data_IF_796707467144
#
_entry.id   IF_796707467144
#
_cell.length_a   1.000
_cell.length_b   1.000
_cell.length_c   1.000
_cell.angle_alpha   90.00
_cell.angle_beta   90.00
_cell.angle_gamma   90.00
#
_symmetry.space_group_name_H-M   'P 1'
#
loop_
_entity.id
_entity.type
_entity.pdbx_description
1 polymer ?
#
# COMPACT_ATOMS: atom_id res chain seq x y z
N UNK A 1 8.96 -22.95 5.41
CA UNK A 1 7.76 -22.20 5.44
C UNK A 1 8.66 -20.51 5.67
N UNK A 2 8.70 -19.54 4.67
CA UNK A 2 9.24 -18.24 5.80
C UNK A 2 8.41 -17.76 6.97
N UNK A 3 8.84 -16.78 7.46
CA UNK A 3 7.80 -16.33 8.60
C UNK A 3 6.78 -15.21 7.64
N UNK A 4 7.46 -14.62 6.89
CA UNK A 4 6.44 -13.94 6.17
C UNK A 4 4.84 -14.56 5.77
N UNK A 5 5.25 -15.82 4.86
CA UNK A 5 4.16 -16.80 4.64
C UNK A 5 3.37 -17.48 5.69
N UNK A 6 4.07 -17.27 6.64
CA UNK A 6 3.14 -17.76 8.53
C UNK A 6 2.43 -17.04 8.76
N UNK A 7 2.88 -15.54 8.51
CA UNK A 7 2.22 -14.83 8.62
C UNK A 7 0.88 -14.30 7.72
N UNK A 8 1.08 -14.63 6.58
CA UNK A 8 0.12 -14.67 5.47
C UNK A 8 -1.36 -15.78 5.90
N UNK A 9 -0.92 -16.64 6.43
CA UNK A 9 -1.66 -18.20 7.15
C UNK A 9 -2.25 -17.65 7.92
N UNK A 10 -2.01 -16.65 8.85
CA UNK A 10 -2.73 -16.37 10.32
C UNK A 10 -3.71 -15.18 9.14
N UNK A 11 -3.37 -14.37 8.35
CA UNK A 11 -4.78 -13.65 7.74
C UNK A 11 -5.62 -14.51 7.38
N UNK A 12 -5.20 -15.83 6.77
CA UNK A 12 -6.36 -16.45 6.06
C UNK A 12 -7.31 -17.52 6.88
N UNK A 13 -7.14 -17.23 7.94
CA UNK A 13 -7.82 -17.79 9.23
C UNK A 13 -8.78 -16.38 9.62
N UNK A 14 -8.33 -15.26 9.69
CA UNK A 14 -9.10 -14.15 9.91
C UNK A 14 -10.94 -14.47 9.68
N UNK A 15 -12.08 -14.00 10.59
CA UNK A 15 -13.09 -13.82 10.23
C UNK A 15 -13.38 -12.62 9.04
N UNK A 16 -13.08 -13.08 7.77
CA UNK A 16 -13.61 -12.76 6.67
C UNK A 16 -14.32 -13.64 6.11
N UNK A 17 -16.00 -12.80 5.16
CA UNK A 17 -16.55 -13.42 4.52
C UNK A 17 -15.67 -13.96 3.10
N UNK A 18 -14.86 -14.93 3.16
CA UNK A 18 -14.13 -15.35 1.67
C UNK A 18 -15.26 -15.75 0.92
N UNK A 19 -16.45 -15.98 1.17
CA UNK A 19 -17.73 -17.15 0.63
C UNK A 19 -17.92 -15.85 -0.59
N UNK A 20 -17.96 -14.46 -0.12
CA UNK A 20 -18.26 -13.46 -1.38
C UNK A 20 -17.50 -13.34 -2.33
N UNK A 21 -15.95 -13.81 -2.27
CA UNK A 21 -14.99 -13.91 -3.50
C UNK A 21 -15.56 -15.53 -4.37
N UNK A 22 -15.97 -16.55 -3.95
CA UNK A 22 -16.58 -17.58 -4.67
C UNK A 22 -17.12 -17.36 -5.78
N UNK A 23 -16.39 -17.93 -6.79
CA UNK A 23 -16.46 -17.97 -8.22
C UNK A 23 -15.94 -16.39 -8.84
N UNK A 24 -16.02 -15.46 -8.09
CA UNK A 24 -15.27 -13.85 -8.92
C UNK A 24 -13.67 -14.06 -9.55
N UNK A 25 -13.81 -12.77 -9.83
CA UNK A 25 -12.68 -12.80 -10.85
C UNK A 25 -12.01 -11.46 -10.11
N UNK A 26 -11.00 -11.07 -9.18
CA UNK A 26 -10.30 -10.17 -8.63
C UNK A 26 -8.71 -10.35 -9.50
N UNK A 27 -9.37 -8.54 -9.75
CA UNK A 27 -8.00 -7.64 -10.54
C UNK A 27 -7.21 -7.04 -9.15
N UNK A 28 -5.96 -7.31 -8.83
CA UNK A 28 -5.24 -6.56 -8.49
C UNK A 28 -4.16 -5.25 -9.21
N UNK A 29 -4.41 -4.05 -9.26
CA UNK A 29 -3.71 -3.29 -9.96
C UNK A 29 -1.95 -2.87 -9.23
N UNK A 30 -1.31 -2.58 -9.93
CA UNK A 30 0.10 -2.43 -9.03
C UNK A 30 0.47 -3.94 -8.28
N UNK A 31 0.40 -4.85 -8.86
CA UNK A 31 0.60 -5.73 -7.87
C UNK A 31 1.67 -6.73 -7.66
N UNK A 32 2.80 -6.02 -8.62
CA UNK A 32 4.22 -6.04 -8.07
C UNK A 32 5.08 -5.15 -7.38
N UNK A 33 3.86 -4.01 -6.63
CA UNK A 33 4.28 -3.34 -5.87
C UNK A 33 4.34 -3.84 -4.59
N UNK A 34 4.85 -3.44 -3.01
CA UNK A 34 5.26 -3.78 -1.97
C UNK A 34 3.84 -4.39 -1.56
N UNK A 35 2.36 -3.22 -1.08
CA UNK A 35 1.20 -3.93 -1.00
C UNK A 35 0.17 -4.79 -2.10
N UNK A 36 0.31 -4.28 -2.75
CA UNK A 36 -0.44 -5.29 -4.09
C UNK A 36 0.40 -6.84 -4.47
N UNK A 37 1.09 -7.15 -3.89
CA UNK A 37 2.06 -8.05 -4.24
C UNK A 37 1.82 -8.65 -2.62
N UNK A 38 1.51 -8.66 -1.82
CA UNK A 38 1.06 -9.20 -1.08
C UNK A 38 -0.48 -9.28 -0.85
N UNK A 39 -1.13 -8.66 -1.12
CA UNK A 39 -2.71 -8.83 -1.76
C UNK A 39 -2.93 -10.36 -2.33
N UNK A 40 -2.43 -10.25 -3.15
CA UNK A 40 -1.97 -11.03 -4.71
C UNK A 40 -1.68 -12.26 -4.03
N UNK A 41 -0.73 -12.33 -2.69
CA UNK A 41 -0.40 -13.73 -2.07
C UNK A 41 -1.38 -13.99 -1.27
N UNK A 42 -2.16 -13.02 -0.43
CA UNK A 42 -2.83 -13.98 0.36
C UNK A 42 -3.93 -14.17 -0.10
N UNK A 43 -4.39 -13.85 -1.62
CA UNK A 43 -5.37 -14.18 -2.14
C UNK A 43 -5.35 -15.62 -2.63
N UNK A 44 -3.84 -15.45 -3.33
CA UNK A 44 -3.44 -17.23 -3.64
C UNK A 44 -3.48 -18.49 -2.77
N UNK A 45 -2.89 -17.64 -1.14
CA UNK A 45 -2.65 -18.87 -0.73
C UNK A 45 -3.89 -18.97 0.25
N UNK A 46 -4.85 -18.43 0.48
CA UNK A 46 -6.27 -18.44 0.74
C UNK A 46 -6.61 -19.96 0.64
N UNK A 47 -6.64 -20.78 1.39
CA UNK A 47 -7.02 -22.32 1.29
C UNK A 47 -8.73 -22.88 0.97
N UNK A 48 -9.84 -21.37 1.46
CA UNK A 48 -10.64 -21.79 0.32
C UNK A 48 -10.99 -21.22 -0.81
N UNK A 49 -10.06 -20.85 -1.23
CA UNK A 49 -9.87 -20.14 -2.52
C UNK A 49 -10.70 -20.74 -3.79
N UNK A 50 -11.89 -20.37 -4.53
CA UNK A 50 -12.33 -20.77 -5.32
C UNK A 50 -13.01 -19.61 -6.50
N UNK A 51 -11.36 -18.59 -6.40
CA UNK A 51 -11.80 -17.39 -7.26
C UNK A 51 -10.49 -17.11 -8.14
N UNK A 52 -10.89 -16.84 -9.07
CA UNK A 52 -9.32 -16.28 -10.16
C UNK A 52 -8.76 -15.16 -9.39
N UNK A 53 -7.27 -15.25 -9.29
CA UNK A 53 -7.14 -13.53 -9.25
C UNK A 53 -5.76 -12.97 -10.33
N UNK A 54 -6.25 -12.01 -10.79
CA UNK A 54 -5.55 -11.54 -11.95
C UNK A 54 -4.42 -9.50 -11.09
N UNK A 55 -3.22 -10.85 -11.84
CA UNK A 55 -2.20 -9.50 -11.24
C UNK A 55 -1.73 -8.55 -11.91
N UNK A 56 -2.20 -7.59 -11.93
CA UNK A 56 -1.63 -6.54 -13.25
C UNK A 56 -0.89 -5.00 -13.19
N UNK A 57 0.41 -5.54 -13.73
CA UNK A 57 1.12 -4.33 -14.01
C UNK A 57 2.06 -3.72 -14.79
N UNK A 58 3.09 -3.33 -14.88
CA UNK A 58 3.73 -2.85 -16.04
C UNK A 58 4.77 -3.53 -16.69
N UNK A 59 5.49 -4.43 -15.21
CA UNK A 59 6.79 -5.03 -15.96
C UNK A 59 6.40 -6.24 -15.87
N UNK A 60 5.86 -6.89 -16.46
CA UNK A 60 5.91 -8.80 -16.61
C UNK A 60 6.93 -9.33 -16.23
N UNK A 61 8.48 -9.33 -16.73
CA UNK A 61 9.22 -9.95 -16.10
C UNK A 61 9.53 -9.80 -14.97
N UNK A 62 9.16 -8.89 -13.70
CA UNK A 62 9.51 -8.96 -12.52
C UNK A 62 7.73 -9.31 -11.99
N UNK A 63 6.64 -9.84 -12.82
CA UNK A 63 5.94 -10.56 -12.42
C UNK A 63 6.32 -11.67 -12.13
N UNK A 64 6.44 -12.18 -13.80
CA UNK A 64 6.82 -13.64 -13.64
C UNK A 64 7.81 -14.11 -12.38
N UNK A 65 9.09 -13.29 -12.18
CA UNK A 65 10.20 -13.48 -11.00
C UNK A 65 8.99 -13.61 -9.43
N UNK A 66 8.41 -12.85 -9.14
CA UNK A 66 7.72 -12.21 -7.75
C UNK A 66 6.65 -13.64 -7.61
N UNK A 67 5.59 -13.94 -8.56
CA UNK A 67 4.68 -14.79 -9.09
C UNK A 67 5.21 -16.02 -9.37
N UNK A 68 6.29 -16.39 -9.54
CA UNK A 68 6.82 -17.80 -9.47
C UNK A 68 6.44 -19.12 -9.02
N UNK A 69 6.26 -18.76 -7.87
CA UNK A 69 5.41 -19.85 -7.06
C UNK A 69 4.18 -20.16 -7.42
N UNK A 70 3.51 -19.40 -8.54
CA UNK A 70 1.80 -19.00 -8.90
C UNK A 70 1.70 -19.56 -10.26
N UNK A 71 2.73 -19.96 -11.13
CA UNK A 71 2.72 -19.68 -12.37
C UNK A 71 1.73 -20.80 -12.84
N UNK A 72 2.27 -21.69 -12.57
CA UNK A 72 1.53 -23.31 -12.64
C UNK A 72 -0.41 -23.44 -12.46
N UNK A 73 -0.50 -22.24 -11.79
CA UNK A 73 -1.91 -22.62 -10.91
C UNK A 73 -2.87 -21.61 -12.16
N UNK A 74 -3.92 -22.51 -12.36
CA UNK A 74 -5.43 -22.49 -13.34
C UNK A 74 -6.08 -21.15 -12.70
N UNK A 75 -5.65 -20.75 -11.21
CA UNK A 75 -6.19 -19.79 -10.93
C UNK A 75 -5.82 -18.01 -11.21
N UNK A 76 -4.53 -18.90 -11.34
CA UNK A 76 -3.49 -16.83 -10.90
C UNK A 76 -3.48 -16.52 -12.78
N UNK A 77 -3.61 -15.09 -13.16
CA UNK A 77 -3.28 -14.86 -14.40
C UNK A 77 -2.60 -13.39 -14.03
N UNK A 78 -1.42 -13.45 -15.50
CA UNK A 78 -0.65 -11.90 -15.23
C UNK A 78 -1.39 -10.91 -16.57
N UNK A 79 -1.59 -9.93 -16.15
CA UNK A 79 -1.89 -8.92 -16.98
C UNK A 79 -0.94 -7.82 -16.93
N UNK A 80 -0.56 -7.53 -18.16
CA UNK A 80 0.50 -6.68 -18.37
C UNK A 80 -0.47 -5.05 -18.70
N UNK A 81 -0.35 -3.82 -17.55
CA UNK A 81 -1.19 -3.00 -17.62
C UNK A 81 -0.45 -1.91 -17.39
N UNK A 82 -0.47 -0.77 -18.17
CA UNK A 82 -0.30 0.55 -17.27
C UNK A 82 -1.27 1.50 -17.51
N UNK A 83 -1.48 1.98 -16.37
CA UNK A 83 -2.77 2.58 -15.56
C UNK A 83 -2.70 3.79 -16.39
N UNK A 84 -1.89 4.70 -16.91
CA UNK A 84 -1.68 5.77 -17.79
C UNK A 84 -2.87 5.33 -18.87
N UNK A 85 -3.22 4.39 -19.26
CA UNK A 85 -3.41 4.04 -20.42
C UNK A 85 -4.90 2.97 -20.57
N UNK A 86 -6.29 3.48 -21.46
CA UNK A 86 -7.38 2.41 -20.84
C UNK A 86 -7.39 0.43 -20.54
N UNK A 87 -7.67 0.17 -19.96
CA UNK A 87 -7.49 -1.01 -19.71
C UNK A 87 -8.07 -1.78 -21.03
N UNK A 88 -7.30 -2.36 -21.81
CA UNK A 88 -8.05 -3.24 -22.70
C UNK A 88 -8.66 -4.85 -22.47
N UNK A 89 -9.48 -5.53 -23.63
CA UNK A 89 -10.29 -6.76 -23.32
C UNK A 89 -11.02 -6.55 -22.64
N UNK A 90 -12.31 -8.07 -22.98
CA UNK A 90 -13.94 -7.74 -22.31
C UNK A 90 -14.05 -8.87 -20.91
N UNK A 91 -12.84 -9.04 -20.47
CA UNK A 91 -13.01 -9.62 -19.22
C UNK A 91 -14.00 -9.18 -18.35
N UNK A 92 -14.79 -9.54 -17.47
CA UNK A 92 -15.69 -9.03 -16.08
C UNK A 92 -14.41 -9.09 -14.59
N UNK A 93 -14.38 -8.16 -14.42
CA UNK A 93 -14.03 -8.31 -13.21
C UNK A 93 -14.83 -7.99 -12.17
N UNK A 94 -15.36 -8.86 -11.17
CA UNK A 94 -15.87 -8.59 -10.08
C UNK A 94 -15.55 -7.70 -9.05
N UNK A 95 -14.18 -7.56 -8.57
CA UNK A 95 -13.53 -6.76 -7.91
C UNK A 95 -12.35 -6.29 -8.58
N UNK A 96 -12.28 -4.95 -8.16
CA UNK A 96 -10.92 -4.19 -8.83
C UNK A 96 -10.41 -3.58 -7.52
N UNK A 97 -9.02 -3.71 -7.40
CA UNK A 97 -8.01 -3.28 -6.82
C UNK A 97 -7.24 -2.63 -7.29
N UNK A 98 -7.12 -1.36 -6.94
CA UNK A 98 -6.38 -0.10 -7.33
C UNK A 98 -5.07 0.08 -6.44
N UNK A 99 -4.22 -0.68 -6.43
CA UNK A 99 -3.01 -0.57 -5.84
C UNK A 99 -1.64 0.15 -6.29
N UNK A 100 -1.73 0.85 -7.65
CA UNK A 100 -1.78 1.47 -8.36
C UNK A 100 -0.50 2.71 -7.99
N UNK A 101 0.52 2.77 -7.97
CA UNK A 101 1.10 4.11 -7.69
C UNK A 101 2.55 4.32 -7.66
N UNK A 102 3.46 5.20 -7.90
CA UNK A 102 4.54 5.30 -7.62
C UNK A 102 4.77 6.42 -6.14
N UNK A 103 4.95 6.16 -4.99
CA UNK A 103 4.91 6.45 -3.99
C UNK A 103 6.25 6.65 -3.66
N UNK A 104 7.54 6.45 -4.09
CA UNK A 104 8.81 6.92 -3.60
C UNK A 104 8.80 8.41 -3.60
N UNK A 105 9.33 9.29 -2.98
CA UNK A 105 9.98 10.94 -2.75
C UNK A 105 10.87 10.83 -3.62
N UNK A 106 11.93 10.07 -4.19
CA UNK A 106 12.78 10.72 -5.18
C UNK A 106 12.07 10.53 -6.53
N UNK A 107 10.60 9.92 -6.76
CA UNK A 107 10.14 9.77 -7.83
C UNK A 107 9.05 10.96 -8.32
N UNK A 108 8.45 11.63 -6.85
CA UNK A 108 7.84 13.04 -6.78
C UNK A 108 8.98 13.86 -6.80
N UNK A 109 10.22 14.35 -6.65
CA UNK A 109 10.66 14.93 -7.51
C UNK A 109 10.80 15.29 -8.42
N UNK A 110 11.42 14.20 -9.01
CA UNK A 110 11.82 14.23 -10.68
C UNK A 110 10.98 13.62 -11.77
N UNK A 111 9.58 13.07 -10.95
CA UNK A 111 8.35 12.66 -12.46
C UNK A 111 7.11 13.07 -12.09
N UNK A 112 7.06 14.43 -11.15
CA UNK A 112 5.61 14.87 -10.54
C UNK A 112 4.19 14.65 -11.64
N UNK A 113 4.58 15.04 -13.07
CA UNK A 113 3.42 15.10 -13.71
C UNK A 113 3.32 13.28 -14.20
N UNK A 114 3.93 12.62 -14.26
CA UNK A 114 3.66 11.29 -14.28
C UNK A 114 2.62 10.44 -12.90
N UNK A 115 3.29 11.03 -11.78
CA UNK A 115 2.80 10.77 -10.78
C UNK A 115 1.05 11.25 -10.53
N UNK A 116 1.25 12.34 -10.54
CA UNK A 116 -0.05 13.38 -10.93
C UNK A 116 -0.77 12.37 -12.27
N UNK A 117 -0.55 11.99 -13.61
CA UNK A 117 -1.36 11.40 -14.41
C UNK A 117 -1.70 9.83 -13.91
N UNK A 118 -0.66 9.10 -13.17
CA UNK A 118 -0.70 7.69 -12.94
C UNK A 118 -1.52 7.74 -12.08
N UNK A 119 -2.21 8.26 -11.14
CA UNK A 119 -3.23 8.68 -10.04
C UNK A 119 -4.84 8.94 -10.23
N UNK A 120 -4.82 9.91 -11.55
CA UNK A 120 -6.11 10.52 -11.87
C UNK A 120 -6.31 9.62 -13.07
N UNK A 121 -5.55 9.19 -13.71
CA UNK A 121 -6.15 8.67 -15.25
C UNK A 121 -6.14 6.88 -14.69
N UNK A 122 -5.21 6.54 -13.80
CA UNK A 122 -5.67 5.18 -13.13
C UNK A 122 -6.48 4.89 -12.72
N UNK A 123 -7.23 5.91 -12.17
CA UNK A 123 -8.41 5.57 -11.63
C UNK A 123 -9.72 5.43 -12.10
N UNK A 124 -9.76 6.87 -13.17
CA UNK A 124 -10.37 7.06 -14.14
C UNK A 124 -11.06 5.82 -15.26
N UNK A 125 -9.58 5.03 -15.82
CA UNK A 125 -9.64 4.12 -17.09
C UNK A 125 -10.07 2.92 -15.58
N UNK A 126 -9.73 2.42 -14.30
CA UNK A 126 -10.39 1.26 -13.83
C UNK A 126 -11.29 1.43 -13.87
N UNK A 127 -12.42 2.77 -12.99
CA UNK A 127 -13.33 2.92 -13.14
C UNK A 127 -13.60 2.81 -14.26
N UNK A 128 -14.06 3.18 -15.62
CA UNK A 128 -14.89 2.98 -16.82
C UNK A 128 -14.71 1.71 -17.08
N UNK A 129 -13.71 1.29 -17.06
CA UNK A 129 -13.55 -0.39 -17.27
C UNK A 129 -14.60 -1.13 -16.26
N UNK A 130 -14.67 -0.92 -15.19
CA UNK A 130 -14.90 -1.71 -14.05
C UNK A 130 -17.23 -1.31 -14.67
N UNK A 131 -17.54 0.08 -14.71
CA UNK A 131 -18.07 0.07 -14.88
C UNK A 131 -19.28 -0.43 -16.39
N UNK A 132 -18.31 -0.42 -17.55
CA UNK A 132 -18.92 -1.05 -18.66
C UNK A 132 -18.99 -2.49 -18.82
N UNK A 133 -18.20 -3.25 -17.74
CA UNK A 133 -18.22 -4.52 -17.53
C UNK A 133 -19.18 -4.89 -15.94
N UNK A 134 -19.83 -4.44 -15.25
CA UNK A 134 -20.29 -4.71 -14.48
C UNK A 134 -19.82 -4.90 -13.09
N UNK A 135 -18.55 -4.39 -12.52
CA UNK A 135 -17.52 -4.57 -11.67
C UNK A 135 -18.49 -5.04 -10.26
N UNK A 136 -18.66 -5.41 -9.30
CA UNK A 136 -19.33 -5.40 -8.04
C UNK A 136 -18.54 -4.40 -7.38
N UNK A 137 -17.81 -3.94 -6.81
CA UNK A 137 -17.06 -3.15 -5.70
C UNK A 137 -15.45 -2.98 -6.32
N UNK A 138 -15.25 -1.56 -6.54
CA UNK A 138 -13.79 -1.08 -6.14
C UNK A 138 -13.03 -0.64 -5.09
N UNK A 139 -11.89 -0.73 -4.47
CA UNK A 139 -11.16 -0.47 -4.04
C UNK A 139 -10.57 0.55 -4.34
N UNK A 140 -10.27 1.26 -3.72
CA UNK A 140 -9.05 2.21 -4.05
C UNK A 140 -7.97 2.31 -2.67
N UNK A 141 -6.36 2.44 -2.79
CA UNK A 141 -5.52 2.39 -2.17
C UNK A 141 -5.02 3.39 -2.66
N UNK A 142 -5.74 4.32 -1.42
CA UNK A 142 -5.22 5.80 -1.02
C UNK A 142 -3.70 5.77 -0.53
N UNK A 143 -3.68 6.79 0.40
CA UNK A 143 -2.74 6.97 1.40
C UNK A 143 -3.03 8.14 2.70
N UNK A 144 -2.23 7.94 3.91
CA UNK A 144 -2.47 9.03 4.70
C UNK A 144 -1.90 10.59 4.52
N UNK A 145 -0.78 10.63 3.38
CA UNK A 145 -1.05 11.47 2.46
C UNK A 145 -1.66 12.80 2.39
N UNK A 146 -3.14 11.94 2.00
CA UNK A 146 -4.25 12.87 1.59
C UNK A 146 -4.34 14.29 2.73
N UNK A 147 -4.28 13.90 4.30
CA UNK A 147 -4.59 14.47 5.41
C UNK A 147 -3.74 15.91 5.56
N UNK A 148 -2.54 16.15 4.88
CA UNK A 148 -1.59 17.03 4.47
C UNK A 148 -1.82 17.63 5.94
N UNK A 149 -0.93 18.65 5.81
CA UNK A 149 -0.18 19.62 6.99
C UNK A 149 -1.38 19.54 8.00
N UNK A 150 -1.54 18.46 9.45
CA UNK A 150 -2.33 19.02 10.48
C UNK A 150 -2.21 19.19 11.73
N UNK A 151 -2.93 20.09 12.40
CA UNK A 151 -2.21 20.75 14.02
C UNK A 151 -2.50 19.46 14.79
N UNK A 152 -3.63 18.59 14.79
CA UNK A 152 -4.24 17.70 15.95
C UNK A 152 -2.88 16.57 15.55
N UNK A 153 -2.92 15.99 17.11
CA UNK A 153 -2.12 14.71 16.97
C UNK A 153 -1.97 13.34 16.65
N UNK A 154 -3.72 13.45 16.29
CA UNK A 154 -4.31 11.79 15.78
C UNK A 154 -5.33 12.43 14.96
N UNK A 155 -5.25 11.65 13.50
CA UNK A 155 -5.84 11.99 12.07
C UNK A 155 -7.23 10.83 12.19
N UNK A 156 -8.09 11.48 11.92
CA UNK A 156 -9.29 10.53 11.84
C UNK A 156 -9.87 10.96 10.10
N UNK A 157 -10.83 10.21 9.96
CA UNK A 157 -10.97 9.98 8.32
C UNK A 157 -11.67 10.91 8.16
N UNK A 158 -12.16 11.93 8.62
CA UNK A 158 -12.89 13.61 8.36
C UNK A 158 -11.99 14.65 8.64
N UNK A 159 -10.34 14.09 9.10
CA UNK A 159 -9.42 14.97 9.40
C UNK A 159 -8.89 15.92 7.29
N UNK A 160 -9.06 16.63 7.41
CA UNK A 160 -8.17 18.08 5.99
C UNK A 160 -7.42 18.74 6.60
N UNK A 161 -6.05 18.82 6.18
CA UNK A 161 -5.16 19.69 6.65
C UNK A 161 -4.44 20.47 5.28
N UNK A 162 -3.88 21.42 5.43
CA UNK A 162 -3.05 21.86 4.06
C UNK A 162 -2.54 21.48 3.07
N UNK A 163 -2.43 21.77 2.11
CA UNK A 163 -1.59 20.85 1.31
C UNK A 163 -1.34 22.33 0.32
N UNK A 164 -0.10 22.81 -0.05
CA UNK A 164 0.55 24.00 -0.87
C UNK A 164 0.28 23.12 -2.64
N UNK A 165 -0.50 23.30 -2.93
CA UNK A 165 -0.71 23.36 -4.00
C UNK A 165 0.30 23.96 -5.30
N UNK A 166 1.19 24.73 -5.11
CA UNK A 166 2.60 25.27 -5.30
C UNK A 166 3.38 24.41 -5.99
N UNK A 167 3.48 23.51 -4.62
CA UNK A 167 5.09 22.73 -4.56
C UNK A 167 4.80 21.80 -5.47
N UNK A 168 5.42 21.18 -6.45
CA UNK A 168 5.75 20.36 -7.02
C UNK A 168 5.70 18.89 -6.09
N UNK A 169 6.44 18.69 -4.73
CA UNK A 169 6.18 17.90 -4.21
C UNK A 169 4.93 17.73 -3.67
N UNK A 170 3.77 18.25 -3.76
CA UNK A 170 2.13 18.05 -3.09
C UNK A 170 1.64 17.07 -4.84
N UNK A 171 2.14 16.88 -5.96
CA UNK A 171 1.59 16.34 -6.37
C UNK A 171 0.66 14.50 -6.35
N UNK A 172 1.71 14.01 -5.28
CA UNK A 172 0.82 13.24 -4.78
C UNK A 172 0.11 13.02 -3.87
N UNK A 173 -0.06 13.84 -2.92
CA UNK A 173 -1.18 13.71 -2.21
C UNK A 173 -2.38 14.87 -2.49
N UNK A 174 -2.22 15.60 -3.64
CA UNK A 174 -3.38 16.09 -4.28
C UNK A 174 -3.63 15.77 -5.15
N UNK A 175 -2.77 14.43 -6.30
CA UNK A 175 -3.56 13.44 -6.95
C UNK A 175 -4.41 12.35 -6.37
N UNK A 176 -3.78 12.10 -4.89
CA UNK A 176 -4.62 11.05 -4.15
C UNK A 176 -6.27 11.38 -3.67
N UNK A 177 -5.94 12.71 -3.68
CA UNK A 177 -7.01 13.75 -2.87
C UNK A 177 -7.79 13.67 -4.44
N UNK A 178 -7.67 13.98 -5.60
CA UNK A 178 -8.61 14.00 -6.30
C UNK A 178 -8.98 13.25 -6.81
N UNK A 179 -8.48 11.96 -6.42
CA UNK A 179 -8.89 10.47 -7.23
C UNK A 179 -9.96 10.05 -6.44
N UNK A 180 -9.32 10.08 -5.03
CA UNK A 180 -10.52 9.66 -3.86
C UNK A 180 -11.65 10.64 -4.28
N UNK A 181 -11.92 11.94 -4.85
CA UNK A 181 -13.21 12.50 -5.32
C UNK A 181 -13.83 11.73 -6.16
N UNK A 182 -12.53 11.39 -6.89
CA UNK A 182 -13.32 11.15 -8.38
C UNK A 182 -13.71 9.90 -8.10
N UNK A 183 -13.46 9.22 -7.26
CA UNK A 183 -14.15 8.06 -6.91
C UNK A 183 -15.64 7.73 -6.06
N UNK A 184 -15.71 9.10 -5.73
CA UNK A 184 -17.18 9.33 -5.05
C UNK A 184 -17.65 10.08 -5.88
N UNK A 185 -17.47 10.72 -7.13
CA UNK A 185 -18.42 11.22 -8.19
C UNK A 185 -19.15 9.95 -8.95
N UNK A 186 -17.96 9.07 -9.47
CA UNK A 186 -18.60 7.67 -10.09
C UNK A 186 -19.49 6.71 -9.08
N UNK A 187 -19.18 6.89 -7.32
CA UNK A 187 -20.30 6.54 -7.04
C UNK A 187 -21.43 6.94 -6.45
N UNK A 188 -21.70 8.44 -6.72
CA UNK A 188 -22.69 9.08 -6.84
C UNK A 188 -23.56 9.40 -8.58
N UNK A 189 -22.43 9.44 -9.30
CA UNK A 189 -23.06 9.64 -10.92
C UNK A 189 -23.64 8.14 -11.03
N UNK A 190 -22.89 6.90 -10.94
CA UNK A 190 -23.02 5.57 -12.04
C UNK A 190 -23.64 4.06 -10.81
N UNK A 191 -23.81 5.05 -9.52
CA UNK A 191 -23.92 3.93 -8.61
C UNK A 191 -22.89 2.78 -8.16
N UNK A 192 -21.39 3.00 -8.35
CA UNK A 192 -20.33 2.24 -8.64
C UNK A 192 -20.38 1.92 -7.14
N UNK A 193 -20.13 0.84 -6.25
CA UNK A 193 -19.86 0.33 -4.98
C UNK A 193 -18.36 0.68 -4.65
N UNK A 194 -17.98 1.83 -4.27
CA UNK A 194 -16.63 2.48 -4.09
C UNK A 194 -15.75 2.00 -2.28
N UNK A 195 -14.81 1.61 -1.71
CA UNK A 195 -14.14 1.20 -0.67
C UNK A 195 -12.66 2.05 -0.93
N UNK A 196 -12.81 2.87 0.22
CA UNK A 196 -11.06 3.69 0.03
C UNK A 196 -10.12 3.32 1.43
N UNK A 197 -8.92 2.28 1.04
CA UNK A 197 -8.21 2.56 2.21
C UNK A 197 -6.77 3.41 1.70
N UNK A 198 -7.03 4.29 3.13
CA UNK A 198 -5.93 5.28 3.25
C UNK A 198 -4.70 4.62 4.31
N UNK A 199 -3.80 3.82 4.31
CA UNK A 199 -2.36 3.26 4.34
C UNK A 199 -1.42 4.45 4.71
N UNK A 200 -1.05 4.09 6.60
CA UNK A 200 0.01 5.12 6.94
C UNK A 200 1.43 3.93 6.51
N UNK A 201 2.22 4.79 6.70
CA UNK A 201 3.42 3.95 6.00
C UNK A 201 4.11 2.76 6.57
N UNK A 202 3.82 1.94 5.38
CA UNK A 202 4.18 0.52 5.10
C UNK A 202 5.24 0.04 4.94
N UNK A 203 5.54 -1.44 5.58
CA UNK A 203 6.98 -1.81 5.70
C UNK A 203 6.65 -3.39 4.92
N UNK A 204 7.82 -3.97 4.93
CA UNK A 204 7.54 -5.28 4.83
C UNK A 204 8.53 -5.90 3.73
N UNK A 205 8.81 -7.47 3.67
CA UNK A 205 9.49 -7.63 2.55
C UNK A 205 9.18 -7.57 1.30
N UNK A 206 9.97 -7.91 0.00
CA UNK A 206 9.63 -7.68 -1.72
C UNK A 206 8.99 -6.53 -2.24
N UNK A 207 10.01 -4.98 -1.75
CA UNK A 207 9.37 -3.99 -1.57
C UNK A 207 10.62 -3.59 -2.73
N UNK A 208 10.54 -3.09 -4.06
CA UNK A 208 10.90 -3.11 -4.96
C UNK A 208 12.20 -2.41 -5.37
N UNK A 209 13.26 -2.49 -5.92
CA UNK A 209 14.48 -1.90 -5.81
C UNK A 209 15.00 -0.75 -6.25
N UNK A 210 13.89 0.18 -6.65
CA UNK A 210 13.90 1.87 -7.00
C UNK A 210 12.97 2.32 -5.99
N UNK A 211 12.50 1.55 -4.45
CA UNK A 211 12.10 1.73 -3.85
C UNK A 211 13.19 2.38 -2.24
N UNK A 212 13.00 3.46 -2.19
CA UNK A 212 14.04 4.92 -1.93
C UNK A 212 13.58 5.25 -0.73
N UNK A 213 12.33 4.66 -0.32
CA UNK A 213 11.49 5.44 1.36
C UNK A 213 12.47 4.52 2.14
N UNK A 214 12.93 5.68 3.77
CA UNK A 214 13.59 5.32 4.75
C UNK A 214 13.65 3.58 5.05
N UNK A 215 12.64 3.21 5.15
CA UNK A 215 12.23 1.85 6.05
C UNK A 215 12.85 0.42 4.79
N UNK A 216 12.91 0.62 3.65
CA UNK A 216 13.35 -0.02 2.41
C UNK A 216 14.60 0.44 2.35
N UNK A 217 15.53 1.20 2.58
CA UNK A 217 16.71 1.71 2.40
C UNK A 217 17.27 1.12 3.80
N UNK A 218 16.73 1.06 4.75
CA UNK A 218 17.63 0.63 6.64
C UNK A 218 17.25 -1.01 6.21
N UNK A 219 16.09 -1.41 5.56
CA UNK A 219 15.99 -2.95 5.59
C UNK A 219 16.68 -3.83 4.27
N UNK A 220 17.60 -2.75 3.37
CA UNK A 220 18.36 -3.04 2.35
C UNK A 220 19.68 -3.46 2.98
N UNK A 221 19.88 -2.15 3.84
CA UNK A 221 21.51 -2.19 4.54
C UNK A 221 21.63 -2.71 5.35
N UNK A 222 20.66 -3.25 6.46
CA UNK A 222 20.42 -4.67 7.57
C UNK A 222 20.73 -5.98 6.59
N UNK A 223 20.67 -6.20 5.63
CA UNK A 223 20.15 -7.43 4.83
C UNK A 223 21.88 -7.53 3.95
N UNK A 224 22.21 -6.35 4.15
CA UNK A 224 23.77 -5.76 3.16
C UNK A 224 24.73 -6.23 3.88
N UNK A 225 24.54 -6.57 5.49
CA UNK A 225 25.71 -5.93 6.85
C UNK A 225 26.06 -4.66 6.52
N UNK A 226 25.53 -3.47 6.15
CA UNK A 226 25.91 -2.03 6.06
C UNK A 226 24.84 -1.27 7.00
N UNK A 227 25.77 -0.41 7.72
CA UNK A 227 25.26 0.61 8.49
C UNK A 227 24.37 1.82 7.94
N UNK A 228 23.12 1.77 8.91
CA UNK A 228 22.03 2.80 8.27
C UNK A 228 22.82 3.98 8.21
N UNK A 229 22.25 5.11 7.13
CA UNK A 229 22.73 6.31 7.31
C UNK A 229 21.50 6.91 7.14
N UNK A 230 21.30 7.55 8.62
CA UNK A 230 19.92 8.97 8.19
C UNK A 230 20.57 9.93 7.99
N UNK A 231 19.72 10.55 6.84
CA UNK A 231 19.66 11.75 6.38
C UNK A 231 18.99 13.02 6.74
N UNK A 232 18.71 12.75 8.05
CA UNK A 232 18.08 13.86 8.49
C UNK A 232 18.07 13.74 10.19
N UNK A 233 17.42 14.75 11.52
CA UNK A 233 17.23 14.20 12.18
C UNK A 233 16.32 12.63 12.92
N UNK A 234 15.67 12.53 11.78
CA UNK A 234 15.29 11.29 12.04
C UNK A 234 13.73 11.40 13.12
N UNK A 235 13.52 12.87 13.72
CA UNK A 235 12.84 12.64 14.66
C UNK A 235 11.08 12.85 14.27
N UNK A 236 10.94 12.87 12.99
CA UNK A 236 9.04 12.83 12.24
C UNK A 236 8.93 11.28 13.03
N UNK A 237 7.72 11.65 13.95
CA UNK A 237 7.22 10.54 14.40
C UNK A 237 5.56 10.08 13.56
N UNK A 238 5.71 9.08 13.10
CA UNK A 238 4.56 8.15 12.14
C UNK A 238 3.84 7.13 12.74
N UNK A 239 2.73 6.42 12.28
CA UNK A 239 2.44 5.43 12.35
C UNK A 239 2.66 4.30 11.34
N UNK A 240 3.19 3.32 11.89
CA UNK A 240 3.71 2.09 10.78
C UNK A 240 2.43 1.28 10.57
N UNK A 241 3.08 0.44 9.43
CA UNK A 241 1.94 -0.92 9.62
C UNK A 241 2.96 -1.84 8.68
N UNK A 242 2.59 -3.04 9.31
CA UNK A 242 3.27 -4.23 8.28
C UNK A 242 2.69 -4.63 7.25
N UNK A 243 3.15 -4.99 6.06
CA UNK A 243 2.51 -5.13 4.92
C UNK A 243 1.51 -6.10 4.57
N UNK A 244 1.94 -6.97 5.70
CA UNK A 244 0.36 -8.35 5.66
C UNK A 244 -0.81 -7.82 6.51
N UNK A 245 -0.05 -6.82 7.94
CA UNK A 245 -1.79 -6.42 8.77
C UNK A 245 -1.95 -5.67 7.55
N UNK A 246 -1.20 -4.36 6.62
CA UNK A 246 -1.73 -3.61 5.80
C UNK A 246 -2.54 -4.66 4.62
N UNK A 247 -2.30 -5.51 3.59
CA UNK A 247 -2.99 -6.25 3.24
C UNK A 247 -4.57 -6.57 3.56
N UNK A 248 -4.36 -6.70 5.03
CA UNK A 248 -5.28 -7.48 5.54
C UNK A 248 -6.76 -6.72 5.84
N UNK A 249 -5.72 -5.58 6.55
CA UNK A 249 -6.93 -4.26 6.77
C UNK A 249 -7.48 -4.13 5.19
N UNK A 250 -7.04 -3.88 4.04
CA UNK A 250 -7.69 -3.67 2.31
C UNK A 250 -8.75 -5.13 2.37
N UNK A 251 -8.43 -6.07 2.80
CA UNK A 251 -9.09 -6.59 2.41
C UNK A 251 -10.41 -7.08 3.42
N UNK A 252 -10.61 -6.68 4.53
CA UNK A 252 -11.34 -6.58 5.34
C UNK A 252 -12.32 -4.89 4.67
N UNK A 253 -11.67 -3.90 4.48
CA UNK A 253 -11.55 -2.80 3.51
C UNK A 253 -13.17 -3.14 2.72
N UNK A 254 -12.32 -4.04 1.69
CA UNK A 254 -13.16 -4.33 0.28
C UNK A 254 -14.24 -5.60 0.36
N UNK A 255 -14.13 -6.47 1.91
CA UNK A 255 -15.21 -7.47 1.98
C UNK A 255 -16.54 -7.01 3.10
N UNK A 256 -16.13 -6.29 4.01
CA UNK A 256 -17.32 -5.63 5.15
C UNK A 256 -17.09 -4.36 5.17
N UNK A 257 -16.65 -3.29 4.36
CA UNK A 257 -16.37 -1.73 4.35
C UNK A 257 -18.22 -0.98 3.60
N UNK A 258 -18.48 -0.13 4.26
CA UNK A 258 -19.30 0.59 3.88
C UNK A 258 -19.14 1.22 2.58
N UNK A 259 -20.31 1.25 1.55
CA UNK A 259 -19.80 1.89 0.60
C UNK A 259 -19.54 3.31 0.99
N UNK A 260 -18.42 3.74 -0.26
CA UNK A 260 -18.52 5.47 -0.08
C UNK A 260 -17.87 5.93 0.86
N UNK A 261 -17.45 5.02 1.96
CA UNK A 261 -16.26 5.05 2.92
C UNK A 261 -15.02 5.22 2.65
N UNK A 262 -14.26 5.77 3.51
CA UNK A 262 -12.37 5.27 3.59
C UNK A 262 -12.30 5.21 4.91
N UNK A 263 -11.16 4.59 5.31
CA UNK A 263 -10.73 3.52 6.80
C UNK A 263 -9.11 4.12 6.19
N UNK A 264 -8.66 4.81 7.46
CA UNK A 264 -7.24 4.83 8.19
C UNK A 264 -6.88 3.14 8.41
N UNK A 265 -5.48 2.95 7.52
CA UNK A 265 -4.85 1.76 7.70
C UNK A 265 -3.38 1.73 8.66
N UNK A 266 -3.58 1.27 9.70
CA UNK A 266 -2.13 1.78 10.60
C UNK A 266 -2.31 0.67 11.40
N UNK A 267 -1.02 0.25 12.38
CA UNK A 267 -0.58 -0.36 13.40
C UNK A 267 -0.96 0.81 14.80
N UNK A 268 -1.67 1.01 15.44
CA UNK A 268 -1.94 1.47 16.66
C UNK A 268 -0.74 1.81 17.55
N UNK A 269 -0.11 0.25 17.46
CA UNK A 269 0.63 -0.15 18.37
C UNK A 269 2.22 0.11 18.06
N UNK A 270 2.49 0.54 16.43
CA UNK A 270 3.45 0.33 16.00
C UNK A 270 4.13 2.68 15.56
N UNK A 271 3.68 2.85 16.44
CA UNK A 271 4.33 4.48 16.40
C UNK A 271 5.27 4.67 16.86
N UNK A 272 6.10 5.25 16.23
CA UNK A 272 7.84 5.39 16.26
C UNK A 272 8.34 6.39 15.55
N UNK A 273 9.30 7.15 15.76
CA UNK A 273 10.04 8.19 14.91
C UNK A 273 10.99 7.13 14.14
N UNK A 274 11.36 7.99 12.51
CA UNK A 274 12.12 7.65 11.75
C UNK A 274 13.34 7.11 12.60
N UNK A 275 14.39 7.97 13.15
CA UNK A 275 15.52 7.08 14.35
C UNK A 275 15.15 5.94 14.90
N UNK A 276 13.93 5.93 15.76
CA UNK A 276 13.32 4.64 16.54
C UNK A 276 13.32 3.31 15.48
N UNK A 277 13.00 3.89 14.44
CA UNK A 277 12.62 2.44 13.52
C UNK A 277 14.14 2.50 12.65
N UNK A 278 14.85 3.00 12.87
CA UNK A 278 16.33 2.78 11.92
C UNK A 278 16.98 2.06 12.92
N UNK A 279 17.14 2.29 14.11
CA UNK A 279 17.75 1.78 15.46
C UNK A 279 17.06 0.41 15.83
N UNK A 280 15.99 -0.03 15.57
CA UNK A 280 15.54 -1.23 15.60
C UNK A 280 15.63 -2.59 14.52
N UNK A 281 16.03 -1.77 13.25
CA UNK A 281 16.13 -2.63 11.82
C UNK A 281 17.80 -2.42 12.29
N UNK A 282 18.47 -1.60 12.45
CA UNK A 282 20.16 -1.77 12.86
C UNK A 282 20.38 -3.03 13.87
N UNK A 283 19.83 -3.20 15.07
CA UNK A 283 19.79 -4.05 16.16
C UNK A 283 19.74 -5.58 15.39
N UNK A 284 18.89 -5.68 14.90
CA UNK A 284 17.93 -7.16 14.07
C UNK A 284 18.93 -7.16 13.25
N UNK A 285 19.82 -6.23 12.34
CA UNK A 285 20.83 -6.39 11.31
C UNK A 285 22.48 -6.98 11.73
N UNK A 286 22.16 -6.11 13.04
CA UNK A 286 23.90 -6.71 13.56
C UNK A 286 24.47 -5.09 12.80
N UNK A 287 24.41 -4.14 12.71
CA UNK A 287 24.79 -3.01 12.23
C UNK A 287 24.57 -1.77 12.56
N UNK A 288 25.02 -0.71 12.63
CA UNK A 288 25.56 0.55 13.28
C UNK A 288 24.41 2.05 12.87
N UNK A 289 23.83 2.70 13.20
CA UNK A 289 22.90 4.17 12.74
C UNK A 289 24.15 5.24 12.83
N UNK A 290 23.87 5.51 11.46
CA UNK A 290 25.08 6.95 11.53
C UNK A 290 24.26 7.89 10.54
N UNK A 291 24.56 9.00 10.76
CA UNK A 291 23.63 10.21 10.47
C UNK A 291 24.65 11.50 9.00
N UNK A 292 24.03 11.57 7.69
CA UNK A 292 24.69 12.40 7.46
C UNK A 292 23.99 13.48 6.69
N UNK A 293 24.47 14.79 6.63
CA UNK A 293 23.81 15.90 5.68
C UNK A 293 23.19 15.21 4.82
N UNK A 294 21.94 15.93 4.29
CA UNK A 294 21.65 15.43 3.13
C UNK A 294 21.97 16.55 1.79
N UNK A 295 21.99 15.61 0.41
CA UNK A 295 22.00 16.99 -0.29
C UNK A 295 20.85 17.77 -0.61
N UNK A 296 20.84 18.74 -1.24
CA UNK A 296 19.67 19.39 -1.96
C UNK A 296 18.68 19.14 -2.75
N UNK A 297 19.30 17.75 -3.18
CA UNK A 297 18.52 16.81 -4.06
C UNK A 297 17.54 16.36 -3.47
N UNK A 298 18.17 15.30 -2.13
CA UNK A 298 17.48 14.70 -1.30
C UNK A 298 16.38 15.64 -0.59
N UNK A 299 16.75 16.52 -0.19
CA UNK A 299 16.11 17.67 0.80
C UNK A 299 14.55 17.92 0.17
N UNK A 300 14.69 18.13 -0.89
CA UNK A 300 13.27 18.07 -2.05
C UNK A 300 12.41 17.45 -2.13
N UNK A 301 12.68 16.09 -2.00
CA UNK A 301 11.70 14.95 -1.55
C UNK A 301 11.21 14.65 -0.11
N UNK A 302 11.85 15.52 0.97
CA UNK A 302 11.36 15.89 2.50
C UNK A 302 9.97 15.53 2.58
N UNK A 303 9.10 15.14 3.39
CA UNK A 303 8.08 15.43 3.91
C UNK A 303 8.59 16.57 4.92
N UNK A 304 7.21 17.29 5.01
CA UNK A 304 7.64 18.50 6.04
C UNK A 304 6.54 18.09 6.87
N UNK A 305 5.58 17.46 6.99
CA UNK A 305 5.06 17.03 8.47
C UNK A 305 5.49 16.41 9.37
N UNK A 306 5.32 16.48 10.60
CA UNK A 306 6.55 16.27 11.74
C UNK A 306 5.82 15.12 12.55
N UNK A 307 4.39 15.17 12.57
CA UNK A 307 3.56 13.85 13.24
C UNK A 307 2.65 13.28 12.03
N UNK A 308 2.13 11.87 12.14
CA UNK A 308 1.60 11.65 10.86
C UNK A 308 0.85 10.25 12.24
N UNK A 309 0.07 10.35 12.96
CA UNK A 309 -0.35 9.11 13.84
C UNK A 309 -2.10 8.96 13.41
N UNK A 310 -2.79 8.22 13.02
CA UNK A 310 -4.11 7.70 12.75
C UNK A 310 -4.72 7.05 13.43
N UNK A 311 -6.16 7.05 13.96
CA UNK A 311 -7.02 6.73 14.06
C UNK A 311 -7.32 5.96 13.73
N UNK A 312 -7.44 4.27 13.88
CA UNK A 312 -8.10 2.98 13.42
C UNK A 312 -9.28 2.62 14.02
N UNK A 313 -10.00 3.09 14.49
CA UNK A 313 -11.19 2.68 15.40
C UNK A 313 -12.09 2.56 14.38
N UNK A 314 -12.24 3.36 13.38
CA UNK A 314 -13.39 2.66 12.27
C UNK A 314 -13.04 1.56 11.68
N UNK A 315 -11.81 1.05 11.49
CA UNK A 315 -11.33 -0.15 10.80
C UNK A 315 -11.61 -1.46 11.72
N UNK A 316 -10.94 -1.10 12.85
CA UNK A 316 -11.18 -2.07 14.10
C UNK A 316 -12.76 -2.48 14.10
N UNK A 317 -13.56 -1.47 14.22
CA UNK A 317 -15.14 -1.33 13.85
C UNK A 317 -15.35 -2.63 13.26
N UNK A 318 -14.92 -2.98 11.64
CA UNK A 318 -14.99 -3.81 10.26
C UNK A 318 -14.79 -5.64 11.17
N UNK A 319 -14.22 -5.62 13.03
CA UNK A 319 -13.62 -6.84 12.96
C UNK A 319 -11.92 -6.82 12.56
N UNK A 320 -11.85 -5.77 12.01
CA UNK A 320 -10.52 -6.09 11.87
C UNK A 320 -9.02 -5.98 13.07
N UNK A 321 -8.22 -7.01 13.32
CA UNK A 321 -6.93 -6.51 13.52
C UNK A 321 -6.04 -7.19 13.52
N UNK A 322 -4.60 -6.25 13.99
CA UNK A 322 -3.32 -6.55 13.54
C UNK A 322 -3.02 -8.59 13.71
N UNK A 323 -2.12 -9.18 13.10
CA UNK A 323 -1.52 -10.18 13.28
C UNK A 323 -0.75 -10.16 14.56
N UNK A 324 -0.35 -11.46 15.55
CA UNK A 324 0.23 -11.40 16.96
C UNK A 324 1.62 -11.25 16.47
N UNK A 325 2.56 -10.35 17.27
CA UNK A 325 3.72 -9.70 17.25
C UNK A 325 3.97 -8.15 16.98
N UNK A 326 5.46 -7.74 17.93
CA UNK A 326 5.20 -6.66 18.31
C UNK A 326 5.90 -5.84 16.16
N UNK A 327 6.31 -5.20 16.55
CA UNK A 327 6.87 -4.08 15.00
C UNK A 327 8.47 -5.23 15.28
N UNK A 328 9.14 -5.14 16.12
CA UNK A 328 10.32 -5.60 15.87
C UNK A 328 9.79 -6.50 15.57
N UNK A 329 9.10 -8.16 15.96
CA UNK A 329 9.26 -9.35 15.63
C UNK A 329 8.73 -9.15 14.05
N UNK A 330 7.75 -8.38 13.23
CA UNK A 330 7.83 -7.66 11.92
C UNK A 330 8.73 -7.38 10.92
N UNK A 331 9.42 -7.01 11.74
CA UNK A 331 10.37 -6.22 10.66
C UNK A 331 11.84 -7.37 11.04
N UNK A 332 11.96 -8.16 11.58
CA UNK A 332 12.58 -9.85 11.95
C UNK A 332 11.90 -10.82 10.48
N UNK A 333 10.86 -10.82 10.40
CA UNK A 333 10.22 -11.53 9.34
C UNK A 333 10.56 -10.83 8.51
N UNK A 334 10.43 -9.29 7.73
CA UNK A 334 10.63 -9.07 6.75
C UNK A 334 12.52 -9.06 6.25
N UNK A 335 13.35 -8.87 7.06
CA UNK A 335 14.54 -8.92 6.93
C UNK A 335 14.76 -10.70 6.63
N UNK A 336 14.24 -11.76 7.44
CA UNK A 336 14.60 -12.45 7.40
C UNK A 336 14.46 -13.27 5.47
N UNK A 337 12.72 -12.62 5.29
CA UNK A 337 12.44 -13.16 3.97
C UNK A 337 13.02 -12.49 3.10
N UNK A 338 14.42 -11.70 2.98
CA UNK A 338 14.73 -11.59 1.91
C UNK A 338 16.39 -11.94 2.17
N UNK A 339 16.92 -12.16 2.69
CA UNK A 339 17.73 -12.93 3.07
C UNK A 339 17.79 -14.28 2.77
#
# INVERSE_FOLDING_TARGET
MSSYLKDIQIVCQHDLPWDKLSGCKILVVGATGLIGSCLVDILMFNPRRDYDVYAAGRNQERALKRFAAYAEDASFHFLKCDVTEPLQGDIQFDYIIDAASNASPNFFANHPVEVMKANINGITHLMDYGLKHGMKRFLFVSTGEVYGEWTDEVKDEKSYGFINVLNPRSCYPSSKRAAETLAMCYAAEYGVDVVIGRPCHTYGPFFTESDNRAYAQFIRNAVAGEDIVLKSTGLQYRSWCYVVDCASALLHILLKGEAGQAYNVADSTSNVTIKALAEIIAEIGGVQVTSKEPTAEERRGFSTIQRAVFDTTKLESLGWQIIPGTMRDKLEHSILSLR
#
